data_IF_353198083115
#
_entry.id   IF_353198083115
#
_cell.length_a   1.000
_cell.length_b   1.000
_cell.length_c   1.000
_cell.angle_alpha   90.00
_cell.angle_beta   90.00
_cell.angle_gamma   90.00
#
_symmetry.space_group_name_H-M   'P 1'
#
loop_
_entity.id
_entity.type
_entity.pdbx_description
1 polymer ?
#
# COMPACT_ATOMS: atom_id res chain seq x y z
N UNK A 1 -3.71 9.55 7.36
CA UNK A 1 -2.66 8.81 7.83
C UNK A 1 -3.09 7.44 7.14
N UNK A 2 -1.83 6.25 6.94
CA UNK A 2 -1.84 5.07 6.03
C UNK A 2 -1.05 4.52 7.06
N UNK A 3 -1.39 3.04 7.09
CA UNK A 3 -0.57 2.29 8.30
C UNK A 3 -0.32 0.69 7.92
N UNK A 4 0.60 0.18 7.58
CA UNK A 4 0.96 -1.24 7.90
C UNK A 4 0.10 -2.44 8.40
N UNK A 5 -0.59 -2.82 9.19
CA UNK A 5 -0.94 -3.46 10.38
C UNK A 5 -0.20 -5.01 10.50
N UNK A 6 -0.04 -6.08 9.15
CA UNK A 6 0.74 -6.95 8.78
C UNK A 6 0.72 -7.42 7.40
N UNK A 7 1.60 -8.12 7.09
CA UNK A 7 2.44 -9.12 6.05
C UNK A 7 2.29 -10.86 6.62
N UNK A 8 1.40 -11.05 5.99
CA UNK A 8 1.61 -12.35 6.84
C UNK A 8 1.87 -13.83 5.88
N UNK A 9 2.30 -14.71 6.26
CA UNK A 9 3.15 -15.57 5.29
C UNK A 9 1.87 -15.84 3.57
N UNK A 10 1.38 -16.03 3.76
CA UNK A 10 0.19 -16.21 2.36
C UNK A 10 0.36 -14.84 1.69
N UNK A 11 1.34 -14.04 1.80
CA UNK A 11 1.67 -12.62 1.33
C UNK A 11 0.35 -11.84 1.22
N UNK A 12 -0.32 -11.72 2.41
CA UNK A 12 -1.62 -10.84 2.41
C UNK A 12 -0.81 -9.87 2.90
N UNK A 13 -1.31 -8.53 2.90
CA UNK A 13 -0.43 -7.07 3.24
C UNK A 13 -1.96 -6.56 3.88
N UNK A 14 -1.98 -6.29 5.16
CA UNK A 14 -3.35 -5.93 5.65
C UNK A 14 -2.95 -4.30 5.67
N UNK A 15 -3.87 -3.10 5.28
CA UNK A 15 -3.35 -1.66 4.97
C UNK A 15 -4.75 -1.14 5.93
N UNK A 16 -4.25 -0.22 6.64
CA UNK A 16 -5.73 0.66 7.00
C UNK A 16 -4.66 1.87 6.74
N UNK A 17 -6.16 2.72 6.56
CA UNK A 17 -6.16 3.89 5.90
C UNK A 17 -7.51 5.01 6.22
N UNK A 18 -6.96 6.39 6.93
CA UNK A 18 -8.00 7.05 7.52
C UNK A 18 -8.01 8.70 7.34
N UNK A 19 -8.75 9.33 7.39
CA UNK A 19 -8.45 10.76 7.02
C UNK A 19 -7.85 11.09 5.57
N UNK A 20 -6.76 12.21 5.70
CA UNK A 20 -5.89 12.35 4.57
C UNK A 20 -4.73 11.70 4.17
N UNK A 21 -4.58 10.59 3.26
CA UNK A 21 -3.02 10.14 3.30
C UNK A 21 -2.11 11.40 2.78
N UNK A 22 -0.99 11.07 3.61
CA UNK A 22 -0.11 11.87 3.35
C UNK A 22 1.04 11.57 2.69
N UNK A 23 2.29 12.34 1.94
CA UNK A 23 3.43 11.92 1.99
C UNK A 23 4.61 11.18 2.93
N UNK A 24 4.55 11.60 4.20
CA UNK A 24 4.87 10.95 5.01
C UNK A 24 4.78 10.05 5.54
N UNK A 25 2.73 9.26 5.48
CA UNK A 25 2.65 8.20 5.69
C UNK A 25 3.06 7.03 4.27
N UNK A 26 3.35 7.64 3.34
CA UNK A 26 3.73 6.63 1.58
C UNK A 26 5.21 6.27 2.49
N UNK A 27 6.25 7.04 2.52
CA UNK A 27 7.17 7.06 2.90
C UNK A 27 7.45 5.73 3.94
N UNK A 28 6.54 5.88 4.70
CA UNK A 28 6.65 4.88 6.25
C UNK A 28 6.26 3.45 5.35
N UNK A 29 5.70 3.56 4.91
CA UNK A 29 4.52 2.16 4.09
C UNK A 29 5.25 1.42 3.24
N UNK A 30 5.57 2.31 2.31
CA UNK A 30 5.89 1.35 0.93
C UNK A 30 7.39 1.02 0.84
N UNK A 31 8.54 0.79 1.66
CA UNK A 31 9.57 0.60 1.88
C UNK A 31 9.29 -0.99 2.39
N UNK A 32 8.05 -1.20 3.04
CA UNK A 32 7.87 -2.22 4.37
C UNK A 32 7.17 -3.19 3.22
N UNK A 33 6.11 -2.50 2.29
CA UNK A 33 6.01 -3.70 1.30
C UNK A 33 6.89 -3.77 0.13
N UNK A 34 7.87 -2.91 -0.34
CA UNK A 34 8.50 -3.74 -1.12
C UNK A 34 9.70 -4.93 -0.47
N UNK A 35 9.85 -4.24 1.13
CA UNK A 35 10.64 -5.72 1.64
C UNK A 35 9.30 -7.18 1.44
N UNK A 36 8.30 -7.12 1.48
CA UNK A 36 7.10 -8.12 1.32
C UNK A 36 7.23 -8.91 -0.14
N UNK A 37 7.53 -7.97 -1.54
CA UNK A 37 7.91 -8.76 -2.14
C UNK A 37 9.07 -9.00 -2.92
N UNK A 38 10.46 -8.99 -1.66
CA UNK A 38 11.29 -9.89 -2.08
C UNK A 38 11.34 -11.47 -1.39
N UNK A 39 10.54 -11.10 -0.13
CA UNK A 39 10.17 -12.47 0.11
C UNK A 39 8.84 -13.44 -0.13
N UNK A 40 8.08 -12.30 -1.14
CA UNK A 40 6.67 -13.24 -1.96
C UNK A 40 6.70 -12.67 -3.08
N UNK A 41 6.23 -13.88 -3.86
CA UNK A 41 6.18 -13.75 -5.45
C UNK A 41 4.91 -12.77 -6.00
N UNK A 42 4.55 -12.46 -5.23
CA UNK A 42 2.91 -12.01 -5.59
C UNK A 42 2.40 -11.03 -3.83
N UNK A 43 1.99 -9.77 -4.04
CA UNK A 43 1.32 -9.56 -2.53
C UNK A 43 -0.43 -9.08 -2.79
N UNK A 44 -1.00 -9.96 -1.91
CA UNK A 44 -2.31 -9.33 -1.88
C UNK A 44 -2.51 -8.35 -1.31
N UNK A 45 -3.33 -7.40 -1.69
CA UNK A 45 -3.68 -6.28 -0.44
C UNK A 45 -5.67 -5.87 0.05
N UNK A 46 -5.73 -6.09 1.65
CA UNK A 46 -6.58 -6.22 2.14
C UNK A 46 -6.73 -4.49 2.87
N UNK A 47 -7.56 -3.50 2.09
CA UNK A 47 -7.04 -2.37 2.67
C UNK A 47 -8.66 -1.78 3.72
N UNK A 48 -8.43 -1.36 5.18
CA UNK A 48 -9.39 -0.92 5.40
C UNK A 48 -9.63 0.84 5.68
N UNK A 49 -10.62 0.63 4.88
CA UNK A 49 -10.78 2.63 4.59
C UNK A 49 -11.78 3.23 5.70
N UNK A 50 -11.09 4.14 6.10
CA UNK A 50 -12.32 4.63 7.70
C UNK A 50 -12.04 5.72 7.49
N UNK A 51 -13.56 6.60 7.21
CA UNK A 51 -13.30 8.20 7.28
C UNK A 51 -12.30 8.68 6.42
N UNK A 52 -12.26 8.18 5.04
CA UNK A 52 -11.15 8.77 3.78
C UNK A 52 -11.72 10.18 3.67
N UNK A 53 -11.05 11.00 3.91
CA UNK A 53 -10.90 12.09 3.15
C UNK A 53 -10.02 12.56 1.69
N UNK A 54 -9.32 11.84 1.74
CA UNK A 54 -8.43 12.04 -0.16
C UNK A 54 -7.36 11.61 0.72
N UNK A 55 -6.53 11.65 -0.51
CA UNK A 55 -4.72 11.72 -0.76
C UNK A 55 -3.74 12.90 -1.30
N UNK A 56 -2.82 13.32 -1.20
CA UNK A 56 -2.23 13.63 -1.84
C UNK A 56 -1.82 13.45 -2.89
N UNK A 57 -1.87 14.66 -3.59
CA UNK A 57 -1.46 14.47 -5.11
C UNK A 57 -0.09 13.70 -5.26
N UNK A 58 0.85 13.80 -4.46
CA UNK A 58 2.19 13.15 -4.30
C UNK A 58 2.27 11.89 -3.95
N UNK A 59 1.18 11.47 -2.03
CA UNK A 59 1.31 10.00 -2.47
C UNK A 59 0.34 9.34 -3.70
N UNK A 60 -0.31 10.23 -4.06
CA UNK A 60 -1.06 9.62 -5.15
C UNK A 60 0.04 8.95 -6.89
N UNK A 61 1.09 9.87 -6.60
CA UNK A 61 2.27 9.89 -7.77
C UNK A 61 3.18 8.57 -7.69
N UNK A 62 3.55 8.16 -6.01
CA UNK A 62 3.98 7.63 -5.55
C UNK A 62 3.47 6.30 -5.87
N UNK A 63 2.23 6.12 -5.27
CA UNK A 63 1.11 5.04 -5.01
C UNK A 63 1.31 4.52 -6.87
N UNK A 64 0.98 5.60 -7.82
CA UNK A 64 0.60 5.07 -9.13
C UNK A 64 2.38 4.57 -9.64
N UNK A 65 3.76 4.68 -9.28
CA UNK A 65 4.91 4.41 -9.49
C UNK A 65 5.52 2.86 -8.88
N UNK A 66 4.26 2.67 -7.98
CA UNK A 66 4.47 1.37 -7.46
C UNK A 66 3.73 0.50 -7.99
N UNK A 67 2.19 0.90 -8.55
CA UNK A 67 1.80 0.17 -8.99
C UNK A 67 1.78 -0.70 -10.61
N UNK A 68 2.92 0.80 -11.21
CA UNK A 68 3.88 0.26 -12.96
C UNK A 68 4.53 -0.54 -12.29
N UNK A 69 5.63 -0.40 -11.22
CA UNK A 69 6.91 -1.23 -11.09
C UNK A 69 6.55 -3.17 -11.14
N UNK A 70 5.56 -3.00 -10.16
CA UNK A 70 5.04 -4.53 -9.61
C UNK A 70 3.96 -4.97 -10.88
N UNK A 71 3.63 -4.44 -11.76
CA UNK A 71 2.42 -4.40 -12.49
C UNK A 71 1.04 -5.12 -11.82
N UNK A 72 0.54 -4.60 -11.19
CA UNK A 72 -0.52 -4.89 -10.55
C UNK A 72 -1.72 -5.00 -11.69
N UNK A 73 -1.78 -6.38 -11.71
CA UNK A 73 -2.67 -7.14 -12.23
C UNK A 73 -4.01 -7.18 -11.38
N UNK A 74 -5.41 -6.67 -11.46
CA UNK A 74 -6.26 -6.69 -11.26
C UNK A 74 -6.59 -8.05 -11.19
N UNK A 75 -7.29 -8.90 -10.76
CA UNK A 75 -8.26 -10.41 -11.14
C UNK A 75 -9.15 -9.94 -11.88
N UNK A 76 -8.92 -10.46 -13.14
CA UNK A 76 -10.16 -10.36 -14.28
C UNK A 76 -11.67 -11.12 -13.44
#
# INVERSE_FOLDING_TARGET
>A
MLGLKEINSNGVVVLEASGKITREDCHKVFPKLEAGFDDHESLHFYIDLRDLSGMELVALKEDLRFDVKYKWTYPK
#
